data_IF_285814737904
#
_entry.id   IF_285814737904
#
_cell.length_a   1.000
_cell.length_b   1.000
_cell.length_c   1.000
_cell.angle_alpha   90.00
_cell.angle_beta   90.00
_cell.angle_gamma   90.00
#
_symmetry.space_group_name_H-M   'P 1'
#
loop_
_entity.id
_entity.type
_entity.pdbx_description
1 polymer ?
#
# COMPACT_ATOMS: atom_id res chain seq x y z
N UNK A 1 16.59 -1.75 12.50
CA UNK A 1 16.15 -2.20 11.29
C UNK A 1 14.92 -3.28 11.61
N UNK A 2 13.69 -3.84 10.83
CA UNK A 2 12.96 -4.52 11.20
C UNK A 2 12.38 -4.89 9.68
N UNK A 3 12.34 -6.59 9.85
CA UNK A 3 12.25 -6.55 7.88
C UNK A 3 10.83 -7.34 7.94
N UNK A 4 10.15 -6.83 7.23
CA UNK A 4 8.62 -7.39 6.90
C UNK A 4 8.71 -8.20 5.40
N UNK A 5 8.37 -9.93 6.04
CA UNK A 5 8.27 -10.77 4.79
C UNK A 5 7.02 -10.46 3.86
N UNK A 6 7.17 -10.73 2.64
CA UNK A 6 5.55 -10.99 2.14
C UNK A 6 4.63 -12.13 2.16
N UNK A 7 3.40 -11.33 2.02
CA UNK A 7 2.12 -12.18 2.72
C UNK A 7 1.59 -12.30 3.96
N UNK A 8 2.66 -11.31 4.70
CA UNK A 8 2.02 -10.69 5.88
C UNK A 8 0.86 -9.59 5.57
N UNK A 9 0.07 -10.10 6.62
CA UNK A 9 -1.25 -9.47 7.12
C UNK A 9 -1.03 -7.83 7.48
N UNK A 10 -1.55 -7.26 7.67
CA UNK A 10 -1.66 -5.96 8.39
C UNK A 10 -1.66 -6.21 9.95
N UNK A 11 -2.40 -7.25 10.33
CA UNK A 11 -2.22 -7.56 11.71
C UNK A 11 -1.08 -8.21 12.19
N UNK A 12 -0.52 -9.37 11.16
CA UNK A 12 0.96 -9.67 11.72
C UNK A 12 2.45 -8.87 11.57
N UNK A 13 2.25 -7.39 10.88
CA UNK A 13 2.72 -6.50 10.82
C UNK A 13 2.43 -5.43 11.90
N UNK A 14 1.44 -5.19 12.44
CA UNK A 14 1.16 -4.71 13.49
C UNK A 14 2.14 -5.53 15.13
N UNK A 15 1.69 -6.56 14.88
CA UNK A 15 2.22 -7.34 15.71
C UNK A 15 4.12 -7.44 16.15
N UNK A 16 4.04 -7.73 14.77
CA UNK A 16 5.76 -7.54 14.52
C UNK A 16 6.76 -6.15 15.41
N UNK A 17 5.91 -5.17 14.65
CA UNK A 17 6.25 -4.24 15.42
C UNK A 17 6.12 -3.82 16.46
N UNK A 18 5.16 -4.54 17.09
CA UNK A 18 4.78 -4.28 18.61
C UNK A 18 5.55 -5.32 19.41
N UNK A 19 5.93 -6.21 19.36
CA UNK A 19 7.34 -6.95 19.47
C UNK A 19 8.64 -6.25 19.52
N UNK A 20 9.00 -5.75 18.49
CA UNK A 20 10.17 -5.09 18.53
C UNK A 20 9.86 -3.45 19.37
N UNK A 21 8.86 -3.13 19.88
CA UNK A 21 8.84 -2.02 20.61
C UNK A 21 9.47 -0.76 20.00
N UNK A 22 8.50 -0.72 18.54
CA UNK A 22 8.03 0.25 17.12
C UNK A 22 7.17 0.91 17.98
N UNK A 23 5.78 -0.12 18.07
CA UNK A 23 4.73 1.00 18.52
C UNK A 23 3.84 0.07 19.83
N UNK A 24 3.32 0.84 20.31
CA UNK A 24 2.71 0.53 21.75
C UNK A 24 1.57 -0.56 21.39
N UNK A 25 0.83 0.13 20.47
CA UNK A 25 -0.71 -0.39 20.26
C UNK A 25 -1.22 -1.23 18.94
N UNK A 26 -1.02 -2.17 19.07
CA UNK A 26 -1.67 -3.18 18.06
C UNK A 26 -3.18 -2.78 16.45
N UNK A 27 -3.90 -2.35 17.75
CA UNK A 27 -5.47 -2.03 17.85
C UNK A 27 -5.77 -0.55 16.76
N UNK A 28 -4.35 0.46 17.57
CA UNK A 28 -4.11 1.73 16.84
C UNK A 28 -3.71 1.33 15.82
N UNK A 29 -2.92 0.81 15.55
CA UNK A 29 -2.48 0.49 14.12
C UNK A 29 -2.95 -0.02 12.74
N UNK A 30 -3.76 -1.18 13.60
CA UNK A 30 -5.12 -1.58 12.23
C UNK A 30 -6.04 -1.12 12.07
N UNK A 31 -6.02 0.07 12.84
CA UNK A 31 -7.22 1.17 13.26
C UNK A 31 -6.89 2.65 11.92
N UNK A 32 -5.76 2.97 12.48
CA UNK A 32 -5.01 3.54 10.85
C UNK A 32 -4.53 3.23 9.69
N UNK A 33 -4.55 1.75 9.72
CA UNK A 33 -4.62 0.88 8.52
C UNK A 33 -6.00 1.49 7.82
N UNK A 34 -7.05 0.83 8.29
CA UNK A 34 -8.24 0.72 7.76
C UNK A 34 -8.95 2.66 7.88
N UNK A 35 -8.58 3.46 8.58
CA UNK A 35 -9.28 4.60 8.22
C UNK A 35 -8.49 5.82 8.02
N UNK A 36 -7.17 5.50 8.14
CA UNK A 36 -6.11 6.55 8.25
C UNK A 36 -6.01 7.69 6.41
N UNK A 37 -6.10 8.51 6.74
CA UNK A 37 -5.37 9.31 5.36
C UNK A 37 -4.07 9.30 5.00
N UNK A 38 -4.65 8.77 3.49
CA UNK A 38 -3.21 9.32 2.98
C UNK A 38 -2.83 9.88 1.45
N UNK A 39 -2.42 10.77 1.26
CA UNK A 39 -1.78 10.86 -0.14
C UNK A 39 -1.67 11.26 -1.53
N UNK A 40 -1.69 9.33 -1.48
CA UNK A 40 -1.67 8.96 -2.40
C UNK A 40 -2.78 8.32 -3.44
N UNK A 41 -2.46 8.55 -4.61
CA UNK A 41 -3.53 8.75 -5.95
C UNK A 41 -4.06 6.96 -5.77
N UNK A 42 -3.03 5.69 -5.39
CA UNK A 42 -3.65 4.79 -5.57
C UNK A 42 -4.34 3.91 -4.38
N UNK A 43 -4.70 5.36 -3.42
CA UNK A 43 -5.39 5.24 -1.71
C UNK A 43 -6.39 5.58 -2.30
N UNK A 44 -6.58 6.82 -2.92
CA UNK A 44 -7.58 7.27 -2.87
C UNK A 44 -9.13 7.06 -3.85
N UNK A 45 -8.81 5.60 -4.46
CA UNK A 45 -9.33 4.87 -5.09
C UNK A 45 -10.08 3.84 -4.44
N UNK A 46 -9.33 3.89 -3.59
CA UNK A 46 -10.01 2.23 -1.93
C UNK A 46 -11.07 2.46 -2.01
N UNK A 47 -12.34 1.86 -2.06
CA UNK A 47 -13.29 1.45 -1.12
C UNK A 47 -13.11 1.23 -0.30
N UNK A 48 -13.67 1.86 1.00
CA UNK A 48 -14.24 1.32 2.42
C UNK A 48 -14.53 -0.51 2.54
N UNK A 49 -13.58 -0.82 2.83
CA UNK A 49 -13.45 -2.56 2.87
C UNK A 49 -12.36 -2.92 4.21
N UNK A 50 -12.43 -4.31 4.87
CA UNK A 50 -12.01 -4.63 5.36
C UNK A 50 -10.34 -4.93 5.18
N UNK A 51 -9.56 -4.47 5.82
CA UNK A 51 -8.21 -4.53 5.25
C UNK A 51 -7.71 -3.60 4.28
N UNK A 52 -8.17 -2.24 4.33
CA UNK A 52 -7.94 -1.50 3.18
C UNK A 52 -6.73 -1.27 2.41
N UNK A 53 -5.63 -1.34 3.25
CA UNK A 53 -4.48 -1.38 3.14
C UNK A 53 -3.32 -2.51 2.81
N UNK A 54 -3.91 -3.88 3.29
CA UNK A 54 -3.52 -5.19 2.75
C UNK A 54 -3.29 -5.46 1.50
N UNK A 55 -2.04 -5.63 0.82
CA UNK A 55 -1.17 -5.55 -0.27
C UNK A 55 -0.45 -4.23 -0.59
N UNK A 56 -0.90 -3.40 0.11
CA UNK A 56 -0.16 -2.08 -0.03
C UNK A 56 0.51 -1.56 1.02
N UNK A 57 0.97 -2.50 1.70
CA UNK A 57 2.22 -2.08 2.63
C UNK A 57 3.43 -2.76 2.59
N UNK A 58 4.55 -2.33 1.61
CA UNK A 58 5.58 -3.19 0.69
C UNK A 58 6.35 -3.85 1.59
N UNK A 59 6.61 -5.20 1.36
CA UNK A 59 7.42 -5.84 2.16
C UNK A 59 8.68 -5.28 2.10
N UNK A 60 9.70 -5.00 2.73
CA UNK A 60 10.96 -4.65 2.89
C UNK A 60 11.99 -4.74 4.03
N UNK A 61 12.89 -4.25 4.74
CA UNK A 61 13.44 -3.71 5.76
C UNK A 61 13.67 -2.47 5.72
N UNK A 62 12.85 -2.18 6.92
CA UNK A 62 12.59 -0.47 7.24
C UNK A 62 13.61 -0.82 8.47
N UNK A 63 13.82 0.76 8.58
CA UNK A 63 14.46 1.83 9.35
C UNK A 63 12.84 2.32 10.15
N UNK A 64 12.52 2.11 11.27
CA UNK A 64 11.53 2.26 12.32
C UNK A 64 12.82 3.08 13.24
N UNK A 65 12.24 4.62 13.79
CA UNK A 65 12.59 4.77 15.30
C UNK A 65 11.32 4.09 16.17
N UNK A 66 11.76 3.91 17.69
CA UNK A 66 11.30 3.83 18.51
C UNK A 66 9.88 5.33 18.87
N UNK A 67 8.75 4.85 18.97
CA UNK A 67 7.50 5.77 19.52
C UNK A 67 7.35 6.51 18.22
N UNK A 68 7.60 6.36 17.25
CA UNK A 68 7.10 6.70 15.86
C UNK A 68 5.36 6.16 16.08
N UNK A 69 4.13 7.48 15.03
CA UNK A 69 2.93 7.19 15.27
C UNK A 69 2.79 5.93 14.20
N UNK A 70 1.77 5.39 14.82
CA UNK A 70 1.34 4.09 13.22
C UNK A 70 1.01 5.10 11.90
N UNK A 71 1.07 6.20 11.70
CA UNK A 71 0.09 6.98 10.40
C UNK A 71 1.86 6.70 10.06
N UNK A 72 2.98 7.26 10.65
CA UNK A 72 4.29 7.75 9.92
C UNK A 72 4.58 6.13 9.73
N UNK A 73 4.10 5.55 9.91
CA UNK A 73 5.10 4.23 9.50
C UNK A 73 4.13 3.25 8.33
N UNK A 74 2.89 3.92 8.81
CA UNK A 74 2.13 3.33 7.00
C UNK A 74 2.70 3.99 6.19
N UNK A 75 2.70 5.19 6.57
CA UNK A 75 3.10 6.26 5.30
C UNK A 75 4.69 5.64 4.76
N UNK A 76 6.05 5.30 5.29
CA UNK A 76 6.83 5.09 4.90
C UNK A 76 6.39 3.65 4.18
N UNK A 77 5.70 2.55 4.62
CA UNK A 77 5.10 1.47 3.59
C UNK A 77 5.02 2.17 2.54
N UNK A 78 3.45 2.97 2.81
CA UNK A 78 3.03 3.18 1.13
C UNK A 78 3.90 3.79 0.67
N UNK A 79 4.67 4.50 0.85
CA UNK A 79 6.05 5.74 0.32
C UNK A 79 6.77 4.47 -0.08
N UNK A 80 6.81 3.56 0.12
CA UNK A 80 7.76 2.33 -0.46
C UNK A 80 7.17 1.60 -1.84
N UNK A 81 5.74 1.47 -1.15
CA UNK A 81 5.24 0.94 -2.18
C UNK A 81 4.92 1.71 -3.85
N UNK A 82 4.73 3.16 -3.79
CA UNK A 82 5.02 3.93 -4.49
C UNK A 82 6.06 4.42 -5.30
N UNK A 83 7.08 4.15 -4.66
CA UNK A 83 8.73 4.41 -5.49
C UNK A 83 9.09 3.42 -6.44
N UNK A 84 8.64 1.58 -5.84
CA UNK A 84 8.86 0.60 -6.53
C UNK A 84 7.41 0.45 -7.59
N UNK A 85 6.24 1.20 -7.13
CA UNK A 85 5.29 1.14 -8.36
C UNK A 85 5.36 2.40 -9.59
N UNK A 86 6.00 3.48 -9.42
CA UNK A 86 6.67 4.74 -10.02
C UNK A 86 7.76 4.23 -11.23
N UNK A 87 9.12 3.57 -10.02
CA UNK A 87 9.99 3.05 -10.48
C UNK A 87 9.80 2.12 -12.00
N UNK A 88 8.54 1.04 -11.34
CA UNK A 88 8.25 0.13 -12.40
C UNK A 88 7.74 0.21 -13.51
N UNK A 89 6.95 1.46 -13.56
CA UNK A 89 5.96 1.97 -14.90
C UNK A 89 7.18 3.30 -15.52
N UNK A 90 8.05 3.46 -15.09
CA UNK A 90 9.11 4.46 -15.74
C UNK A 90 9.88 3.53 -16.78
N UNK A 91 10.49 2.24 -16.02
CA UNK A 91 10.68 1.35 -16.51
C UNK A 91 10.57 0.47 -17.38
N UNK A 92 8.84 0.31 -17.69
CA UNK A 92 7.83 -0.85 -18.71
C UNK A 92 7.30 0.53 -19.38
N UNK A 93 7.72 0.94 -20.00
CA UNK A 93 6.28 1.87 -21.16
C UNK A 93 6.54 0.77 -22.46
N UNK A 94 6.42 -0.57 -22.33
CA UNK A 94 6.13 -1.48 -23.20
C UNK A 94 4.80 -2.34 -22.53
N UNK A 95 4.84 -2.32 -21.07
CA UNK A 95 4.00 -3.73 -20.87
C UNK A 95 2.49 -2.83 -19.94
N UNK A 96 1.80 -2.12 -20.70
CA UNK A 96 0.44 -1.18 -20.18
C UNK A 96 -0.53 -2.39 -20.27
N UNK A 97 -0.01 -3.84 -20.61
CA UNK A 97 -1.20 -4.91 -20.55
C UNK A 97 -1.04 -6.00 -19.70
N UNK A 98 0.08 -6.44 -18.74
CA UNK A 98 0.12 -7.43 -18.37
C UNK A 98 -0.46 -6.95 -16.75
N UNK A 99 -0.17 -6.31 -15.97
CA UNK A 99 -0.62 -5.44 -14.76
C UNK A 99 -2.24 -5.11 -14.29
N UNK A 100 -3.11 -5.63 -15.70
CA UNK A 100 -4.61 -5.57 -15.44
C UNK A 100 -4.80 -6.48 -15.21
N UNK A 101 -4.03 -7.96 -15.15
CA UNK A 101 -4.46 -9.12 -15.16
C UNK A 101 -4.41 -9.31 -13.54
N UNK A 102 -3.93 -8.42 -12.77
CA UNK A 102 -4.37 -8.43 -10.93
C UNK A 102 -5.43 -7.64 -10.55
N UNK A 103 -6.02 -6.81 -11.52
CA UNK A 103 -7.62 -6.48 -10.98
C UNK A 103 -8.50 -7.35 -11.86
N UNK A 104 -9.27 -7.89 -10.96
CA UNK A 104 -10.37 -8.68 -11.72
C UNK A 104 -11.51 -7.61 -11.98
N UNK A 105 -11.75 -7.46 -12.99
CA UNK A 105 -12.42 -6.13 -13.84
C UNK A 105 -13.84 -6.21 -13.14
N UNK A 106 -14.75 -5.20 -12.46
CA UNK A 106 -15.46 -4.58 -12.29
C UNK A 106 -15.61 -3.88 -14.08
N UNK A 107 -16.34 -4.26 -14.63
CA UNK A 107 -17.03 -3.96 -16.35
C UNK A 107 -17.48 -2.51 -16.40
N UNK A 108 -16.74 -1.70 -15.69
CA UNK A 108 -17.08 -0.12 -15.89
C UNK A 108 -15.71 1.04 -16.34
N UNK A 109 -15.07 0.04 -15.99
CA UNK A 109 -13.76 1.29 -15.96
C UNK A 109 -13.00 1.19 -17.91
N UNK A 110 -13.79 0.29 -18.94
CA UNK A 110 -13.14 0.47 -20.00
C UNK A 110 -13.85 1.32 -21.03
N UNK A 111 -15.09 2.05 -20.57
CA UNK A 111 -15.38 3.02 -21.62
C UNK A 111 -14.90 4.63 -21.26
N UNK A 112 -14.72 4.58 -20.10
CA UNK A 112 -13.69 6.05 -19.92
C UNK A 112 -12.23 6.44 -20.67
N UNK A 113 -11.65 5.25 -20.88
CA UNK A 113 -10.51 5.71 -21.72
C UNK A 113 -9.93 5.34 -23.33
N UNK A 114 -10.83 5.32 -23.65
CA UNK A 114 -11.01 5.22 -25.54
C UNK A 114 -10.82 6.37 -25.84
N UNK A 115 -11.59 7.49 -25.25
CA UNK A 115 -11.91 8.75 -25.80
C UNK A 115 -10.85 9.84 -25.78
N UNK A 116 -9.77 9.79 -25.12
CA UNK A 116 -9.09 10.48 -24.75
C UNK A 116 -7.43 10.65 -25.63
N UNK A 117 -7.37 9.42 -26.49
CA UNK A 117 -6.28 9.24 -27.46
C UNK A 117 -6.43 9.28 -29.16
N UNK A 118 -6.94 10.46 -29.56
CA UNK A 118 -7.33 10.76 -30.59
C UNK A 118 -6.73 12.02 -30.76
N UNK A 119 -5.61 12.45 -30.77
CA UNK A 119 -5.00 13.70 -31.87
C UNK A 119 -3.34 13.59 -31.44
#
# INVERSE_FOLDING_TARGET
>A
MVTIPEGYTVKQIAEKLKALDVIKDVDRFIMEAQTGKFEYEFIQGIKDRPSRLEGYLFPDTYEFKKGMSEHDIINIMLKRFNDIYVKNIKVKSTYKRLYFSISFISRTWCKIYDEGDRT
#
